data_IF_038319230866
#
_entry.id   IF_038319230866
#
_cell.length_a   1.000
_cell.length_b   1.000
_cell.length_c   1.000
_cell.angle_alpha   90.00
_cell.angle_beta   90.00
_cell.angle_gamma   90.00
#
_symmetry.space_group_name_H-M   'P 1'
#
loop_
_entity.id
_entity.type
_entity.pdbx_description
1 polymer ?
#
# COMPACT_ATOMS: atom_id res chain seq x y z
N UNK A 1 -7.90 -9.78 -34.12
CA UNK A 1 -7.04 -10.21 -32.73
C UNK A 1 -6.04 -9.61 -32.39
N UNK A 2 -6.28 -8.82 -31.47
CA UNK A 2 -5.31 -7.85 -30.96
C UNK A 2 -4.63 -8.52 -29.42
N UNK A 3 -3.09 -8.93 -30.07
CA UNK A 3 -2.11 -10.13 -28.77
C UNK A 3 -1.91 -9.19 -28.26
N UNK A 4 -1.69 -9.30 -26.77
CA UNK A 4 -1.10 -9.12 -25.81
C UNK A 4 0.20 -8.23 -25.91
N UNK A 5 0.76 -7.52 -25.04
CA UNK A 5 1.22 -6.11 -25.30
C UNK A 5 1.71 -6.11 -23.71
N UNK A 6 2.04 -6.40 -22.40
CA UNK A 6 2.47 -5.88 -21.16
C UNK A 6 3.31 -7.66 -20.57
N UNK A 7 4.40 -7.75 -21.44
CA UNK A 7 5.78 -8.42 -20.84
C UNK A 7 6.71 -6.54 -20.70
N UNK A 8 6.90 -6.23 -19.73
CA UNK A 8 8.08 -5.57 -19.04
C UNK A 8 7.65 -5.31 -17.85
N UNK A 9 7.79 -6.13 -16.29
CA UNK A 9 7.91 -6.20 -14.79
C UNK A 9 8.98 -6.83 -14.34
N UNK A 10 10.00 -7.55 -15.39
CA UNK A 10 11.03 -8.19 -14.38
C UNK A 10 12.59 -7.81 -14.67
N UNK A 11 12.83 -6.12 -14.32
CA UNK A 11 13.84 -5.89 -13.57
C UNK A 11 14.18 -5.66 -12.17
N UNK A 12 13.61 -6.89 -11.74
CA UNK A 12 14.34 -7.03 -10.35
C UNK A 12 16.15 -6.42 -10.00
N UNK A 13 16.34 -5.24 -10.18
CA UNK A 13 17.93 -4.99 -9.44
C UNK A 13 17.73 -5.15 -8.18
N UNK A 14 18.32 -6.46 -7.53
CA UNK A 14 19.18 -6.67 -7.00
C UNK A 14 20.37 -5.63 -6.92
N UNK A 15 20.21 -4.63 -6.13
CA UNK A 15 21.49 -3.79 -5.68
C UNK A 15 21.64 -3.71 -3.98
N UNK A 16 22.89 -3.83 -3.27
CA UNK A 16 23.15 -4.02 -2.10
C UNK A 16 23.58 -2.69 -1.93
N UNK A 17 23.23 -1.40 -1.33
CA UNK A 17 23.92 -0.50 -0.56
C UNK A 17 22.61 0.17 0.42
N UNK A 18 23.55 0.39 1.81
CA UNK A 18 22.71 0.67 2.86
C UNK A 18 22.60 2.03 2.79
N UNK A 19 21.61 2.59 2.82
CA UNK A 19 20.82 3.96 3.68
C UNK A 19 19.81 3.98 4.14
N UNK A 20 19.49 4.07 5.68
CA UNK A 20 18.04 3.29 5.70
C UNK A 20 16.99 4.12 6.11
N UNK A 21 17.04 5.65 5.44
CA UNK A 21 16.20 6.22 5.53
C UNK A 21 15.64 7.33 3.66
N UNK A 22 17.03 7.61 2.97
CA UNK A 22 16.52 8.10 2.09
C UNK A 22 16.45 7.53 1.04
N UNK A 23 16.58 6.17 0.96
CA UNK A 23 16.11 5.13 -0.12
C UNK A 23 14.71 4.82 -0.30
N UNK A 24 14.51 4.79 1.25
CA UNK A 24 12.58 4.36 1.36
C UNK A 24 11.91 5.17 0.53
N UNK A 25 12.11 6.82 0.67
CA UNK A 25 11.22 7.94 0.03
C UNK A 25 11.41 7.63 -1.77
N UNK A 26 12.39 7.63 -1.89
CA UNK A 26 12.82 7.31 -3.49
C UNK A 26 12.59 6.27 -4.39
N UNK A 27 12.03 4.83 -3.31
CA UNK A 27 10.98 3.79 -3.81
C UNK A 27 9.83 4.33 -4.17
N UNK A 28 9.12 4.52 -2.77
CA UNK A 28 7.83 4.80 -2.41
C UNK A 28 6.98 6.24 -3.35
N UNK A 29 7.85 6.96 -3.98
CA UNK A 29 6.84 7.72 -4.75
C UNK A 29 6.39 7.48 -6.72
N UNK A 30 7.76 6.30 -6.86
CA UNK A 30 7.12 6.01 -8.06
C UNK A 30 6.27 4.98 -7.65
N UNK A 31 6.53 4.08 -7.03
CA UNK A 31 5.44 2.83 -6.30
C UNK A 31 4.31 3.43 -6.03
N UNK A 32 4.18 4.81 -5.88
CA UNK A 32 2.58 5.79 -5.50
C UNK A 32 2.45 5.94 -6.65
N UNK A 33 3.08 6.56 -7.86
CA UNK A 33 2.87 6.73 -9.41
C UNK A 33 2.29 5.41 -10.35
N UNK A 34 2.97 4.25 -9.84
CA UNK A 34 2.52 3.55 -10.30
C UNK A 34 1.26 2.78 -9.88
N UNK A 35 0.91 2.58 -8.61
CA UNK A 35 -0.32 2.97 -7.67
C UNK A 35 -1.32 3.36 -8.38
N UNK A 36 -1.39 4.82 -8.85
CA UNK A 36 -2.44 5.64 -9.08
C UNK A 36 -2.68 5.84 -10.72
N UNK A 37 -1.72 4.97 -11.45
CA UNK A 37 -1.70 4.65 -12.92
C UNK A 37 -2.41 3.55 -13.09
N UNK A 38 -2.68 2.23 -12.09
CA UNK A 38 -3.38 0.96 -12.07
C UNK A 38 -4.77 1.18 -11.36
N UNK A 39 -4.45 2.45 -10.30
CA UNK A 39 -6.10 2.59 -10.24
C UNK A 39 -6.78 3.57 -11.11
N UNK A 40 -5.93 4.23 -12.14
CA UNK A 40 -6.86 5.06 -13.27
C UNK A 40 -7.46 4.25 -14.24
N UNK A 41 -6.56 3.20 -13.98
CA UNK A 41 -6.73 2.08 -15.50
C UNK A 41 -7.96 1.07 -14.89
N UNK A 42 -8.22 1.36 -13.24
CA UNK A 42 -8.87 -0.21 -12.65
C UNK A 42 -8.65 -1.61 -12.85
N UNK A 43 -7.27 -1.39 -12.82
CA UNK A 43 -6.72 -3.05 -12.68
C UNK A 43 -6.39 -3.72 -11.88
N UNK A 44 -7.71 -3.77 -10.78
CA UNK A 44 -7.75 -4.65 -9.42
C UNK A 44 -6.57 -5.57 -9.66
N UNK A 45 -6.37 -6.15 -10.15
CA UNK A 45 -5.02 -7.39 -10.01
C UNK A 45 -3.79 -7.06 -9.81
N UNK A 46 -3.54 -5.64 -10.39
CA UNK A 46 -2.23 -4.59 -10.47
C UNK A 46 -2.36 -4.03 -9.12
N UNK A 47 -2.96 -3.23 -9.21
CA UNK A 47 -3.75 -2.56 -7.26
C UNK A 47 -3.35 -3.22 -6.55
N UNK A 48 -3.80 -4.57 -6.47
CA UNK A 48 -3.45 -5.25 -5.15
C UNK A 48 -2.10 -5.73 -5.02
N UNK A 49 -1.21 -6.39 -5.92
CA UNK A 49 0.18 -6.37 -5.55
C UNK A 49 0.94 -4.94 -5.31
N UNK A 50 0.80 -4.13 -5.77
CA UNK A 50 1.17 -2.69 -5.59
C UNK A 50 1.04 -2.24 -4.10
N UNK A 51 -0.48 -2.50 -3.77
CA UNK A 51 -0.63 -2.49 -2.29
C UNK A 51 -0.25 -2.87 -1.67
N UNK A 52 0.12 -4.64 -1.74
CA UNK A 52 1.07 -5.48 -1.08
C UNK A 52 2.30 -4.70 -0.94
N UNK A 53 3.40 -4.57 -1.98
CA UNK A 53 4.29 -3.39 -1.79
C UNK A 53 4.57 -2.61 -1.04
N UNK A 54 3.82 -1.59 -1.26
CA UNK A 54 3.38 -0.50 -0.84
C UNK A 54 3.43 -0.94 0.69
N UNK A 55 2.25 -1.70 1.21
CA UNK A 55 2.57 -2.08 2.42
C UNK A 55 3.88 -2.49 3.26
N UNK A 56 4.41 -3.46 2.33
CA UNK A 56 5.84 -4.09 3.00
C UNK A 56 6.76 -2.89 3.19
N UNK A 57 6.41 -1.95 2.17
CA UNK A 57 7.48 -0.83 2.23
C UNK A 57 7.17 0.00 3.78
N UNK A 58 6.12 -0.03 3.25
CA UNK A 58 5.22 1.41 4.70
C UNK A 58 5.75 0.55 5.63
N UNK A 59 5.70 -0.59 6.27
CA UNK A 59 5.65 -1.35 7.73
C UNK A 59 6.94 -1.17 7.77
N UNK A 60 8.00 -1.64 6.83
CA UNK A 60 9.55 -2.17 6.98
C UNK A 60 9.30 -3.66 7.07
N UNK A 61 8.41 -4.31 6.82
CA UNK A 61 8.33 -6.15 7.03
C UNK A 61 7.31 -6.60 5.77
N UNK A 62 7.72 -7.87 5.15
CA UNK A 62 7.15 -8.43 4.48
C UNK A 62 6.06 -8.75 4.35
N UNK A 63 4.72 -8.12 4.32
CA UNK A 63 3.20 -7.97 4.16
C UNK A 63 2.98 -9.09 2.49
N UNK A 64 2.36 -10.50 3.01
CA UNK A 64 1.86 -11.30 1.99
C UNK A 64 0.46 -11.46 1.64
N UNK A 65 -0.63 -10.63 2.28
CA UNK A 65 -1.87 -10.81 2.39
C UNK A 65 -2.25 -9.80 2.71
N UNK A 66 -3.53 -9.43 1.96
CA UNK A 66 -4.43 -8.28 2.24
C UNK A 66 -4.76 -7.83 3.65
N UNK A 67 -5.39 -8.78 3.91
CA UNK A 67 -6.09 -9.29 5.18
C UNK A 67 -4.87 -8.51 6.42
N UNK A 68 -3.79 -9.06 6.52
CA UNK A 68 -2.35 -8.24 7.01
C UNK A 68 -2.47 -6.67 7.10
N UNK A 69 -2.75 -6.53 6.06
CA UNK A 69 -3.03 -5.09 6.00
C UNK A 69 -3.66 -4.33 6.55
N UNK A 70 -4.53 -4.97 6.74
CA UNK A 70 -6.36 -4.77 7.43
C UNK A 70 -5.70 -4.41 9.24
N UNK A 71 -5.03 -5.32 8.95
CA UNK A 71 -5.11 -5.43 10.68
C UNK A 71 -3.73 -4.13 11.37
N UNK A 72 -3.31 -3.66 10.78
CA UNK A 72 -2.28 -2.42 10.68
C UNK A 72 -2.31 -0.97 10.46
N UNK A 73 -3.72 -0.67 9.32
CA UNK A 73 -3.90 0.57 8.60
C UNK A 73 -5.19 0.79 9.44
N UNK A 74 -5.34 2.37 8.70
CA UNK A 74 -6.51 3.16 8.94
C UNK A 74 -7.87 1.68 8.68
N UNK A 75 -9.12 2.68 9.42
CA UNK A 75 -10.29 2.00 9.32
C UNK A 75 -10.85 2.32 7.73
N UNK A 76 -10.45 3.44 7.14
CA UNK A 76 -10.84 4.16 6.02
C UNK A 76 -9.77 3.21 4.81
N UNK A 77 -8.66 2.58 4.67
CA UNK A 77 -7.86 1.84 3.85
C UNK A 77 -8.27 0.34 4.18
N UNK A 78 -8.61 -0.10 5.13
CA UNK A 78 -9.09 -1.35 5.41
C UNK A 78 -10.52 -1.88 4.76
N UNK A 79 -11.38 -0.81 4.91
CA UNK A 79 -12.42 -1.05 3.99
C UNK A 79 -12.11 -0.71 2.43
N UNK A 80 -11.07 0.33 1.75
CA UNK A 80 -11.24 0.15 0.62
C UNK A 80 -10.41 -1.26 0.00
N UNK A 81 -9.68 -2.02 1.02
CA UNK A 81 -9.24 -2.92 0.59
C UNK A 81 -10.26 -4.39 0.68
N UNK A 82 -10.98 -4.17 1.74
CA UNK A 82 -12.17 -4.89 1.40
C UNK A 82 -13.43 -5.36 0.62
N UNK A 83 -13.24 -3.66 0.13
CA UNK A 83 -14.44 -3.70 -1.17
C UNK A 83 -13.23 -4.04 -2.40
N UNK A 84 -11.77 -3.88 -2.62
CA UNK A 84 -11.19 -4.58 -3.69
C UNK A 84 -10.95 -5.78 -3.85
N UNK A 85 -11.00 -6.24 -2.94
CA UNK A 85 -10.91 -8.09 -2.50
C UNK A 85 -11.99 -8.75 -2.63
N UNK A 86 -13.14 -7.81 -2.34
CA UNK A 86 -14.62 -8.42 -2.69
C UNK A 86 -14.74 -8.34 -4.70
N UNK A 87 -14.60 -7.28 -5.10
CA UNK A 87 -14.36 -7.38 -6.39
C UNK A 87 -13.61 -8.69 -6.66
N UNK A 88 -12.47 -8.88 -6.73
CA UNK A 88 -11.02 -9.52 -6.89
C UNK A 88 -11.83 -10.58 -7.41
N UNK A 89 -12.38 -11.51 -6.30
CA UNK A 89 -13.09 -12.46 -6.11
C UNK A 89 -14.94 -12.63 -6.26
N UNK A 90 -15.49 -11.29 -6.46
CA UNK A 90 -16.74 -11.83 -7.10
C UNK A 90 -17.04 -12.28 -8.21
N UNK A 91 -17.90 -13.49 -8.32
CA UNK A 91 -17.90 -13.88 -9.86
C UNK A 91 -18.94 -12.74 -11.16
N UNK A 92 -18.80 -11.66 -10.55
CA UNK A 92 -19.55 -10.35 -11.39
C UNK A 92 -18.24 -9.71 -12.30
N UNK A 93 -18.80 -9.90 -14.18
CA UNK A 93 -17.70 -9.35 -14.46
C UNK A 93 -17.60 -7.25 -14.63
N UNK A 94 -18.05 -6.98 -13.85
CA UNK A 94 -18.31 -5.51 -13.27
C UNK A 94 -16.84 -4.97 -13.05
N UNK A 95 -16.57 -4.52 -13.54
CA UNK A 95 -15.08 -3.66 -14.07
C UNK A 95 -15.27 -2.67 -12.94
N UNK A 96 -14.35 -2.88 -11.77
CA UNK A 96 -14.30 -2.33 -10.88
C UNK A 96 -13.77 -0.85 -11.03
N UNK A 97 -14.41 0.57 -10.09
CA UNK A 97 -14.18 1.58 -10.70
C UNK A 97 -13.73 2.42 -9.26
N UNK A 98 -13.45 1.89 -8.21
CA UNK A 98 -13.18 2.69 -7.11
C UNK A 98 -11.47 2.49 -6.70
N UNK A 99 -10.84 2.64 -7.54
CA UNK A 99 -9.31 2.79 -8.02
C UNK A 99 -8.89 3.96 -7.09
N UNK A 100 -9.93 5.36 -7.41
CA UNK A 100 -9.42 6.59 -6.84
C UNK A 100 -9.62 6.56 -5.40
N UNK A 101 -10.54 5.91 -5.22
CA UNK A 101 -10.81 5.84 -3.60
C UNK A 101 -9.68 4.97 -2.78
N UNK A 102 -9.16 3.83 -3.67
CA UNK A 102 -8.34 3.34 -3.12
C UNK A 102 -6.63 4.10 -2.67
N UNK A 103 -6.19 4.86 -3.58
CA UNK A 103 -5.19 5.66 -4.20
C UNK A 103 -5.34 6.94 -3.14
N UNK A 104 -6.32 7.47 -2.91
CA UNK A 104 -6.24 8.25 -1.67
C UNK A 104 -6.53 8.04 -0.79
N UNK A 105 -6.74 6.83 0.00
CA UNK A 105 -6.90 6.29 1.19
C UNK A 105 -5.09 5.71 1.82
N UNK A 106 -4.33 5.24 0.44
CA UNK A 106 -3.37 4.89 0.72
C UNK A 106 -2.16 6.29 0.73
N UNK A 107 -2.85 7.24 -0.02
CA UNK A 107 -1.55 8.22 -0.14
C UNK A 107 -1.74 9.38 1.52
N UNK A 108 -2.92 9.02 2.06
CA UNK A 108 -3.56 9.63 3.68
C UNK A 108 -3.01 8.98 4.21
N UNK A 109 -2.07 8.12 4.25
CA UNK A 109 -2.44 6.89 5.45
C UNK A 109 -1.03 7.46 6.12
N UNK A 110 -1.11 7.49 7.14
CA UNK A 110 0.07 8.27 8.37
C UNK A 110 1.27 7.01 8.54
N UNK A 111 2.21 7.34 8.85
CA UNK A 111 3.84 6.69 8.99
C UNK A 111 2.92 5.18 10.07
N UNK A 112 3.10 3.91 9.64
CA UNK A 112 2.94 3.12 11.18
C UNK A 112 3.65 3.30 11.66
N UNK A 113 4.94 4.36 12.02
CA UNK A 113 5.96 4.13 12.85
C UNK A 113 5.17 3.88 14.01
N UNK A 114 5.89 3.30 15.23
CA UNK A 114 5.74 2.92 16.53
C UNK A 114 6.57 4.49 17.50
N UNK A 115 5.70 5.57 17.67
CA UNK A 115 6.08 6.56 18.26
C UNK A 115 4.89 7.12 18.54
N UNK A 116 3.53 7.17 18.35
CA UNK A 116 2.44 7.27 19.05
C UNK A 116 2.46 6.12 20.36
N UNK A 117 3.37 6.09 21.13
CA UNK A 117 3.08 5.66 22.51
C UNK A 117 3.70 6.46 22.78
N UNK A 118 4.39 7.04 23.13
CA UNK A 118 5.26 8.16 23.93
C UNK A 118 4.79 9.61 24.51
N UNK A 119 3.13 10.03 23.94
CA UNK A 119 2.51 10.94 24.29
C UNK A 119 1.78 10.84 25.48
N UNK A 120 1.56 9.11 26.06
CA UNK A 120 0.75 9.12 27.48
C UNK A 120 1.61 9.22 28.58
N UNK A 121 3.22 8.89 28.37
CA UNK A 121 4.09 8.69 29.30
C UNK A 121 4.52 10.17 29.84
N UNK A 122 4.19 11.19 29.59
CA UNK A 122 5.14 12.39 29.99
C UNK A 122 4.35 13.12 30.70
N UNK A 123 3.09 12.38 31.29
CA UNK A 123 2.26 12.81 32.88
C UNK A 123 2.06 12.43 33.88
N UNK A 124 3.14 11.80 34.26
CA UNK A 124 3.87 11.12 35.54
C UNK A 124 5.03 11.41 36.24
N UNK A 125 4.97 13.03 36.33
CA UNK A 125 6.29 13.48 37.15
C UNK A 125 5.37 13.88 38.41
N UNK A 126 5.41 13.15 39.76
CA UNK A 126 4.57 14.37 40.42
C UNK A 126 5.71 15.20 41.33
N UNK A 127 5.27 16.20 41.01
CA UNK A 127 6.42 17.65 41.53
C UNK A 127 5.71 17.57 43.04
N UNK A 128 7.02 17.57 43.62
CA UNK A 128 7.01 17.77 45.02
C UNK A 128 6.38 17.75 45.89
#
# INVERSE_FOLDING_TARGET
>A
AVVLGILLWRTRARDTSVQPSESKEETLRPLLSALKASTAQNDASKSRDLVLRWASLHAGEPIRTLSAIREVCSAELSQQIAELEQRLYASDDRQWSDGAALYRAVSQESSWSVEDSVSGARALYPTA
#
